data_IF_503555688437
#
_entry.id   IF_503555688437
#
_cell.length_a   1.000
_cell.length_b   1.000
_cell.length_c   1.000
_cell.angle_alpha   90.00
_cell.angle_beta   90.00
_cell.angle_gamma   90.00
#
_symmetry.space_group_name_H-M   'P 1'
#
loop_
_entity.id
_entity.type
_entity.pdbx_description
1 polymer ?
#
# COMPACT_ATOMS: atom_id res chain seq x y z
N UNK A 1 -5.24 -0.40 -18.42
CA UNK A 1 -5.89 -1.58 -19.31
C UNK A 1 -4.25 -2.65 -19.35
N UNK A 2 -3.21 -1.55 -19.76
CA UNK A 2 -1.63 -2.32 -20.11
C UNK A 2 -1.85 -3.34 -18.35
N UNK A 3 -1.62 -2.79 -17.50
CA UNK A 3 -1.09 -3.27 -15.91
C UNK A 3 -2.12 -4.17 -15.33
N UNK A 4 -3.23 -4.24 -15.34
CA UNK A 4 -4.33 -5.10 -15.53
C UNK A 4 -4.01 -6.25 -15.98
N UNK A 5 -3.71 -6.55 -17.56
CA UNK A 5 -3.26 -7.91 -18.82
C UNK A 5 -1.91 -8.12 -18.02
N UNK A 6 -1.12 -7.54 -17.50
CA UNK A 6 -0.17 -7.91 -16.75
C UNK A 6 -0.34 -8.54 -16.04
N UNK A 7 -1.21 -8.35 -15.14
CA UNK A 7 -1.43 -9.30 -13.54
C UNK A 7 -2.27 -9.96 -14.03
N UNK A 8 -3.35 -10.29 -14.98
CA UNK A 8 -4.22 -11.21 -15.53
C UNK A 8 -2.62 -12.46 -15.63
N UNK A 9 -1.68 -11.99 -17.02
CA UNK A 9 -1.06 -12.87 -17.37
C UNK A 9 -0.11 -13.56 -16.83
N UNK A 10 0.13 -13.07 -15.36
CA UNK A 10 1.06 -13.46 -14.32
C UNK A 10 0.39 -14.09 -13.51
N UNK A 11 -0.48 -13.82 -13.35
CA UNK A 11 -1.86 -14.51 -11.84
C UNK A 11 -1.66 -16.47 -12.89
N UNK A 12 -2.15 -16.56 -14.08
CA UNK A 12 -2.41 -17.86 -14.72
C UNK A 12 -1.19 -18.38 -15.00
N UNK A 13 0.18 -17.46 -14.81
CA UNK A 13 1.85 -18.67 -15.09
C UNK A 13 1.48 -18.92 -13.30
N UNK A 14 1.13 -18.54 -12.46
CA UNK A 14 1.57 -18.42 -10.96
C UNK A 14 0.50 -19.91 -10.23
N UNK A 15 -0.83 -19.65 -11.42
CA UNK A 15 -1.95 -21.13 -11.28
C UNK A 15 -0.82 -22.24 -11.84
N UNK A 16 -0.13 -22.34 -13.38
CA UNK A 16 0.16 -23.10 -14.02
C UNK A 16 1.29 -24.08 -13.07
N UNK A 17 2.40 -22.90 -12.11
CA UNK A 17 3.49 -23.12 -11.64
C UNK A 17 2.92 -24.13 -10.51
N UNK A 18 2.12 -23.49 -9.59
CA UNK A 18 1.19 -23.88 -8.16
C UNK A 18 1.01 -25.19 -8.71
N UNK A 19 -0.10 -25.69 -9.91
CA UNK A 19 -0.11 -26.99 -10.19
C UNK A 19 1.26 -27.70 -10.44
N UNK A 20 2.53 -27.56 -10.93
CA UNK A 20 3.46 -28.35 -11.18
C UNK A 20 4.31 -28.30 -9.89
N UNK A 21 3.75 -27.85 -8.79
CA UNK A 21 4.77 -27.90 -7.46
C UNK A 21 4.57 -28.91 -7.05
N UNK A 22 3.63 -29.68 -7.04
CA UNK A 22 3.52 -31.49 -6.20
C UNK A 22 4.28 -31.92 -7.10
N UNK A 23 4.65 -31.83 -8.58
CA UNK A 23 5.62 -33.06 -9.38
C UNK A 23 6.61 -32.63 -9.29
N UNK A 24 7.13 -31.10 -9.23
CA UNK A 24 8.76 -30.96 -9.85
C UNK A 24 8.84 -29.82 -8.41
N UNK A 25 9.61 -30.05 -7.35
CA UNK A 25 9.51 -29.55 -6.26
C UNK A 25 11.06 -28.01 -7.06
N UNK A 26 11.29 -27.81 -8.14
CA UNK A 26 12.93 -27.02 -8.39
C UNK A 26 11.89 -25.58 -8.91
N UNK A 27 10.37 -26.21 -9.06
CA UNK A 27 9.58 -24.73 -9.65
C UNK A 27 9.64 -23.49 -8.51
N UNK A 28 9.57 -24.61 -6.89
CA UNK A 28 9.14 -23.14 -6.24
C UNK A 28 9.61 -21.87 -5.87
N UNK A 29 10.73 -21.93 -6.54
CA UNK A 29 11.58 -20.78 -5.83
C UNK A 29 11.06 -19.81 -7.11
N UNK A 30 10.86 -20.42 -8.60
CA UNK A 30 10.21 -19.39 -9.61
C UNK A 30 8.45 -19.23 -9.01
N UNK A 31 7.93 -19.79 -8.93
CA UNK A 31 6.49 -19.24 -7.93
C UNK A 31 6.78 -18.42 -7.06
N UNK A 32 7.90 -18.68 -6.10
CA UNK A 32 7.98 -17.15 -5.42
C UNK A 32 8.04 -16.30 -5.63
N UNK A 33 9.22 -15.99 -6.80
CA UNK A 33 9.59 -14.90 -7.72
C UNK A 33 8.20 -14.34 -8.00
N UNK A 34 7.73 -14.62 -8.95
CA UNK A 34 6.53 -14.57 -9.60
C UNK A 34 4.98 -13.96 -8.50
N UNK A 35 4.85 -15.21 -7.35
CA UNK A 35 3.75 -14.22 -6.64
C UNK A 35 4.13 -12.79 -5.99
N UNK A 36 5.88 -12.94 -5.34
CA UNK A 36 6.03 -11.40 -5.01
C UNK A 36 6.20 -10.50 -6.42
N UNK A 37 6.38 -10.47 -7.40
CA UNK A 37 5.84 -9.56 -8.26
C UNK A 37 5.00 -9.47 -8.54
N UNK A 38 3.85 -10.18 -8.72
CA UNK A 38 1.90 -9.93 -8.68
C UNK A 38 1.71 -9.05 -7.53
N UNK A 39 2.14 -9.55 -6.26
CA UNK A 39 1.73 -8.83 -5.42
C UNK A 39 2.19 -7.20 -5.46
N UNK A 40 3.54 -7.02 -5.48
CA UNK A 40 3.95 -5.53 -5.59
C UNK A 40 3.23 -4.97 -6.73
N UNK A 41 2.76 -5.27 -7.90
CA UNK A 41 2.10 -4.85 -9.08
C UNK A 41 0.80 -4.10 -8.83
N UNK A 42 0.17 -5.74 -7.99
CA UNK A 42 -1.10 -5.82 -7.72
C UNK A 42 -0.94 -3.83 -6.38
N UNK A 43 -0.31 -4.23 -5.29
CA UNK A 43 0.20 -3.05 -4.64
C UNK A 43 0.17 -1.92 -5.07
N UNK A 44 0.98 -1.82 -5.98
CA UNK A 44 1.24 -0.38 -6.68
C UNK A 44 -0.18 -0.32 -7.19
N UNK A 45 -1.06 -0.61 -7.94
CA UNK A 45 -2.02 -0.44 -8.70
C UNK A 45 -3.24 -0.23 -7.69
N UNK A 46 -3.79 -0.85 -6.67
CA UNK A 46 -3.87 -0.25 -5.75
C UNK A 46 -4.10 1.11 -5.27
N UNK A 47 -2.65 1.11 -5.18
CA UNK A 47 -2.66 3.22 -4.80
C UNK A 47 -2.76 3.70 -5.67
N UNK A 48 -2.73 3.33 -7.56
CA UNK A 48 -2.94 4.04 -8.07
C UNK A 48 -4.45 4.67 -8.04
N UNK A 49 -5.22 3.01 -7.77
CA UNK A 49 -6.71 3.96 -7.75
C UNK A 49 -7.25 4.55 -6.50
N UNK A 50 -6.38 4.61 -5.57
CA UNK A 50 -6.67 5.17 -4.11
C UNK A 50 -6.25 6.39 -4.24
N UNK A 51 -4.94 6.78 -5.03
CA UNK A 51 -4.24 8.32 -5.31
C UNK A 51 -4.95 8.42 -6.50
N UNK A 52 -6.12 8.96 -6.89
CA UNK A 52 -6.46 8.85 -8.31
C UNK A 52 -6.69 10.55 -8.72
N UNK A 53 -7.18 11.26 -7.14
CA UNK A 53 -8.18 12.36 -7.12
C UNK A 53 -6.47 13.64 -7.73
N UNK A 54 -7.47 14.55 -8.27
CA UNK A 54 -6.24 15.55 -8.64
C UNK A 54 -5.00 16.14 -7.85
N UNK A 55 -5.64 16.03 -6.59
CA UNK A 55 -4.57 17.07 -5.83
C UNK A 55 -3.91 16.13 -4.66
N UNK A 56 -4.15 14.43 -5.04
CA UNK A 56 -3.36 13.54 -4.11
C UNK A 56 -2.05 13.00 -4.14
N UNK A 57 -1.31 13.85 -5.51
CA UNK A 57 0.00 14.33 -5.26
C UNK A 57 0.84 15.83 -4.85
N UNK A 58 -0.02 16.38 -3.94
CA UNK A 58 0.71 17.46 -3.48
C UNK A 58 0.98 17.31 -1.97
N UNK A 59 1.63 18.23 -1.60
CA UNK A 59 1.92 18.05 0.01
C UNK A 59 0.53 18.48 0.43
N UNK A 60 -0.01 17.46 1.46
CA UNK A 60 -0.71 18.11 2.64
C UNK A 60 -0.89 18.92 3.91
N UNK A 61 -1.31 20.02 3.82
CA UNK A 61 -1.40 20.95 4.79
C UNK A 61 -2.67 20.41 5.81
N UNK A 62 -1.74 20.24 7.28
CA UNK A 62 -2.45 19.19 8.40
C UNK A 62 -2.93 20.34 9.23
N UNK A 63 -4.14 20.68 9.41
CA UNK A 63 -4.58 21.86 10.62
C UNK A 63 -5.55 20.97 11.57
N UNK A 64 -4.92 21.28 12.90
CA UNK A 64 -5.92 20.37 13.86
C UNK A 64 -6.49 21.53 15.02
N UNK A 65 -8.20 21.46 15.08
CA UNK A 65 -8.36 22.06 15.67
C UNK A 65 -8.57 21.60 17.23
N UNK A 66 -8.85 21.48 18.41
CA UNK A 66 -9.17 20.99 19.23
C UNK A 66 -10.78 21.48 19.51
N UNK A 67 -11.23 20.84 20.01
CA UNK A 67 -12.59 20.68 19.96
C UNK A 67 -13.26 21.22 21.49
N UNK A 68 -14.62 21.40 21.70
CA UNK A 68 -15.47 22.06 23.03
C UNK A 68 -15.05 21.07 23.76
N UNK A 69 -13.65 21.53 24.64
CA UNK A 69 -13.08 20.61 26.56
C UNK A 69 -12.52 21.56 27.13
N UNK A 70 -11.69 22.58 26.82
CA UNK A 70 -10.96 23.52 27.08
C UNK A 70 -9.50 22.89 27.22
N UNK A 71 -9.01 22.79 28.73
CA UNK A 71 -7.41 22.29 28.47
C UNK A 71 -7.18 20.46 28.38
N UNK A 72 -7.91 19.80 28.41
CA UNK A 72 -7.90 18.68 27.81
C UNK A 72 -8.15 18.46 26.26
N UNK A 73 -9.06 19.38 26.04
CA UNK A 73 -9.05 18.92 24.73
C UNK A 73 -7.94 19.51 23.51
N UNK A 74 -7.56 20.69 24.39
CA UNK A 74 -5.67 21.16 24.02
C UNK A 74 -5.13 20.40 23.77
N UNK A 75 -4.87 19.35 25.11
CA UNK A 75 -3.89 18.46 25.62
C UNK A 75 -3.86 17.43 24.17
N UNK A 76 -5.52 16.86 24.23
CA UNK A 76 -5.12 16.09 22.88
C UNK A 76 -4.49 16.50 21.92
N UNK A 77 -5.38 17.96 21.29
CA UNK A 77 -4.91 18.43 20.25
C UNK A 77 -3.50 18.26 19.97
N UNK A 78 -2.40 18.21 21.33
CA UNK A 78 -1.05 18.60 21.53
C UNK A 78 -0.54 17.01 21.36
N UNK A 79 -1.32 15.96 21.47
CA UNK A 79 -1.16 14.55 21.32
C UNK A 79 -1.20 14.45 20.21
N UNK A 80 -2.17 14.53 19.50
CA UNK A 80 -2.45 14.17 17.81
C UNK A 80 -1.56 15.07 17.03
N UNK A 81 -0.63 16.19 16.99
CA UNK A 81 0.07 17.31 16.66
C UNK A 81 1.31 15.95 16.94
N UNK A 82 1.79 15.63 17.99
CA UNK A 82 3.21 14.82 17.85
C UNK A 82 3.12 13.75 17.20
N UNK A 83 1.80 12.87 17.13
CA UNK A 83 1.68 11.85 16.62
C UNK A 83 1.93 11.50 15.01
N UNK A 84 1.10 12.58 14.62
CA UNK A 84 1.26 13.63 13.25
C UNK A 84 2.77 13.45 12.55
N UNK A 85 3.23 14.86 13.40
CA UNK A 85 4.48 15.02 13.31
C UNK A 85 5.84 13.70 12.99
N UNK A 86 5.64 13.13 14.23
CA UNK A 86 6.54 11.63 14.58
C UNK A 86 6.22 11.14 13.07
N UNK A 87 4.87 10.59 12.62
CA UNK A 87 4.25 9.62 11.45
C UNK A 87 5.33 10.14 10.21
N UNK A 88 4.58 11.63 10.36
CA UNK A 88 5.43 12.43 8.87
C UNK A 88 7.32 12.24 9.02
N UNK A 89 7.82 12.61 9.28
CA UNK A 89 9.24 12.19 10.62
C UNK A 89 9.74 10.76 9.92
N UNK A 90 9.00 9.88 10.27
CA UNK A 90 9.45 8.46 10.23
C UNK A 90 8.96 7.69 8.43
N UNK A 91 7.93 8.72 7.70
CA UNK A 91 7.86 8.09 6.22
C UNK A 91 8.18 8.94 5.29
N UNK A 92 9.18 10.26 5.95
CA UNK A 92 9.96 11.36 4.92
C UNK A 92 11.29 10.46 4.61
#
# INVERSE_FOLDING_TARGET
>A
YNTFHKMEELQDEVEILLDFLAEDESVHDELVAQLAELDKIMTSYEMTLLLSEPYDHNNAILEIHPGSGGTEAQDWGDMLLRMYTRYGNAKG
#
